data_IF_808314505629
#
_entry.id   IF_808314505629
#
_cell.length_a   1.000
_cell.length_b   1.000
_cell.length_c   1.000
_cell.angle_alpha   90.00
_cell.angle_beta   90.00
_cell.angle_gamma   90.00
#
_symmetry.space_group_name_H-M   'P 1'
#
loop_
_entity.id
_entity.type
_entity.pdbx_description
1 polymer ?
#
# COMPACT_ATOMS: atom_id res chain seq x y z
N UNK A 1 -42.48 1.44 34.40
CA UNK A 1 -40.98 1.58 35.28
C UNK A 1 -39.98 1.21 34.16
N UNK A 2 -40.24 1.59 32.65
CA UNK A 2 -39.64 1.62 31.67
C UNK A 2 -38.38 2.20 31.25
N UNK A 3 -39.06 3.79 31.76
CA UNK A 3 -38.80 4.70 30.78
C UNK A 3 -37.08 5.12 31.31
N UNK A 4 -37.03 5.12 32.37
CA UNK A 4 -35.38 5.71 33.11
C UNK A 4 -34.07 4.24 32.92
N UNK A 5 -34.45 2.94 32.68
CA UNK A 5 -33.86 2.14 32.32
C UNK A 5 -33.18 2.27 30.58
N UNK A 6 -34.21 2.98 29.98
CA UNK A 6 -34.11 2.99 28.52
C UNK A 6 -33.09 4.17 28.18
N UNK A 7 -33.39 5.17 29.36
CA UNK A 7 -32.54 6.33 29.41
C UNK A 7 -31.19 6.00 29.38
N UNK A 8 -30.99 4.89 30.48
CA UNK A 8 -29.53 4.92 30.81
C UNK A 8 -28.89 4.02 30.02
N UNK A 9 -29.55 3.12 29.23
CA UNK A 9 -28.77 2.17 28.29
C UNK A 9 -28.67 3.19 26.79
N UNK A 10 -29.63 3.93 26.72
CA UNK A 10 -28.87 4.95 26.04
C UNK A 10 -27.87 5.41 25.77
N UNK A 11 -27.79 6.00 27.33
CA UNK A 11 -26.46 6.92 27.36
C UNK A 11 -25.32 5.81 27.50
N UNK A 12 -25.06 5.04 28.14
CA UNK A 12 -24.59 3.85 27.98
C UNK A 12 -24.04 3.41 26.30
N UNK A 13 -24.86 3.01 25.62
CA UNK A 13 -24.52 3.18 23.88
C UNK A 13 -24.16 4.07 23.34
N UNK A 14 -24.61 5.32 23.22
CA UNK A 14 -23.85 6.25 22.77
C UNK A 14 -22.15 7.11 23.88
N UNK A 15 -21.81 6.73 25.16
CA UNK A 15 -20.24 6.87 25.91
C UNK A 15 -19.34 5.69 24.93
N UNK A 16 -19.96 4.67 24.46
CA UNK A 16 -19.32 3.57 23.88
C UNK A 16 -18.99 3.60 22.53
N UNK A 17 -19.54 4.44 21.69
CA UNK A 17 -19.45 4.92 20.26
C UNK A 17 -19.09 5.65 20.45
N UNK A 18 -18.69 7.13 21.18
CA UNK A 18 -17.28 8.05 21.17
C UNK A 18 -16.52 7.50 21.66
N UNK A 19 -16.54 6.52 22.30
CA UNK A 19 -14.79 5.78 22.66
C UNK A 19 -14.22 4.97 21.73
N UNK A 20 -15.30 4.02 20.75
CA UNK A 20 -14.57 3.61 19.83
C UNK A 20 -14.64 4.63 18.27
N UNK A 21 -15.30 5.23 18.14
CA UNK A 21 -15.14 6.72 17.55
C UNK A 21 -13.68 7.65 17.45
N UNK A 22 -13.75 7.63 18.79
CA UNK A 22 -12.09 8.01 19.87
C UNK A 22 -10.80 6.99 18.99
N UNK A 23 -10.90 5.77 19.08
CA UNK A 23 -10.29 4.65 18.93
C UNK A 23 -9.82 4.41 17.13
N UNK A 24 -10.99 4.78 16.67
CA UNK A 24 -10.91 5.10 15.19
C UNK A 24 -10.00 6.18 14.72
N UNK A 25 -10.39 7.14 15.34
CA UNK A 25 -9.48 8.57 15.03
C UNK A 25 -7.72 8.00 15.44
N UNK A 26 -7.52 7.18 16.36
CA UNK A 26 -6.11 7.22 16.71
C UNK A 26 -5.66 6.10 16.15
N UNK A 27 -6.28 5.72 15.12
CA UNK A 27 -5.34 4.44 14.36
C UNK A 27 -4.07 4.91 13.76
N UNK A 28 -3.60 4.01 13.85
CA UNK A 28 -2.26 4.25 13.18
C UNK A 28 -2.48 3.98 11.48
N UNK A 29 -1.43 5.06 10.29
CA UNK A 29 -1.93 4.78 8.88
C UNK A 29 -1.50 3.55 8.74
N UNK A 30 -2.11 2.73 7.64
CA UNK A 30 -1.14 1.93 7.51
C UNK A 30 -0.14 1.94 6.60
N UNK A 31 1.15 1.62 7.09
CA UNK A 31 2.45 2.02 6.65
C UNK A 31 3.06 0.12 5.81
N UNK A 32 3.32 0.81 4.25
CA UNK A 32 4.07 -0.67 3.84
C UNK A 32 5.41 -0.85 4.41
N UNK A 33 5.63 -1.44 4.98
CA UNK A 33 6.78 -2.65 5.49
C UNK A 33 8.13 -2.45 4.35
N UNK A 34 7.73 -2.33 2.80
CA UNK A 34 8.41 -2.51 1.98
C UNK A 34 9.18 -1.07 1.31
N UNK A 35 8.66 -0.61 1.86
CA UNK A 35 8.77 1.38 1.37
C UNK A 35 10.05 1.77 1.18
N UNK A 36 11.00 1.18 2.36
CA UNK A 36 12.18 2.12 2.23
C UNK A 36 13.93 0.94 1.67
N UNK A 37 12.81 0.10 0.77
CA UNK A 37 13.88 -1.18 0.74
C UNK A 37 14.59 -0.66 -1.02
N UNK A 38 13.84 0.19 -1.47
CA UNK A 38 14.57 0.76 -2.78
C UNK A 38 16.00 2.12 -2.06
N UNK A 39 16.36 2.41 -1.03
CA UNK A 39 17.53 2.77 -0.60
C UNK A 39 18.73 1.80 0.18
N UNK A 40 18.15 0.48 0.18
CA UNK A 40 18.43 -0.63 0.92
C UNK A 40 19.61 -1.38 -0.09
N UNK A 41 18.72 -1.35 -1.39
CA UNK A 41 19.33 -2.12 -2.70
C UNK A 41 19.97 -1.37 -3.55
N UNK A 42 21.32 -1.64 -4.01
CA UNK A 42 21.64 -1.14 -5.17
C UNK A 42 22.79 -2.16 -5.80
N UNK A 43 22.59 -1.77 -7.13
CA UNK A 43 23.07 -2.65 -7.91
C UNK A 43 24.99 -2.63 -7.81
N UNK A 44 25.48 -4.15 -7.76
CA UNK A 44 27.16 -4.22 -7.00
C UNK A 44 27.55 -3.66 -8.24
N UNK A 45 27.71 -3.60 -9.35
CA UNK A 45 28.06 -3.74 -10.79
C UNK A 45 27.87 -2.01 -11.42
N UNK A 46 27.24 -1.33 -10.16
CA UNK A 46 27.11 0.19 -10.78
C UNK A 46 28.53 0.90 -10.94
N UNK A 47 29.88 0.60 -10.34
CA UNK A 47 30.63 1.01 -10.22
C UNK A 47 32.05 0.31 -11.02
N UNK A 48 31.50 -0.34 -12.02
CA UNK A 48 32.30 -1.11 -12.88
C UNK A 48 32.81 -0.09 -13.88
N UNK A 49 31.78 0.43 -14.65
CA UNK A 49 32.09 1.57 -15.56
C UNK A 49 33.01 2.90 -15.33
N UNK A 50 33.27 3.54 -14.00
CA UNK A 50 34.51 4.19 -13.05
C UNK A 50 35.32 3.38 -13.21
N UNK A 51 35.59 2.43 -12.90
CA UNK A 51 36.83 1.69 -12.65
C UNK A 51 37.71 1.33 -14.06
N UNK A 52 36.70 1.30 -14.88
CA UNK A 52 36.98 0.84 -16.51
C UNK A 52 37.32 2.15 -17.31
N UNK A 53 36.20 3.02 -16.82
CA UNK A 53 36.93 4.12 -17.27
C UNK A 53 38.39 5.10 -16.87
N UNK A 54 38.22 4.83 -15.59
CA UNK A 54 40.28 5.23 -14.94
C UNK A 54 41.14 4.07 -15.57
N UNK A 55 41.06 3.14 -15.89
CA UNK A 55 41.61 2.39 -16.87
C UNK A 55 42.16 2.28 -17.94
N UNK A 56 41.14 2.75 -18.79
CA UNK A 56 41.42 3.53 -19.94
C UNK A 56 42.24 4.49 -20.22
N UNK A 57 42.07 5.73 -19.29
CA UNK A 57 42.73 6.62 -18.90
C UNK A 57 44.18 6.43 -18.58
N UNK A 58 44.73 5.44 -17.76
CA UNK A 58 45.77 4.78 -17.81
C UNK A 58 46.44 4.58 -18.61
N UNK A 59 45.60 3.71 -19.48
CA UNK A 59 46.20 2.76 -20.71
C UNK A 59 46.73 4.19 -21.75
N UNK A 60 45.39 5.55 -21.73
CA UNK A 60 45.65 6.29 -22.71
C UNK A 60 47.39 7.48 -22.09
N UNK A 61 46.98 7.03 -21.24
CA UNK A 61 48.59 8.08 -20.15
C UNK A 61 49.81 7.30 -20.69
N UNK A 62 49.84 6.16 -20.89
CA UNK A 62 51.07 5.41 -20.84
C UNK A 62 51.51 5.44 -22.45
N UNK A 63 50.37 5.35 -23.27
CA UNK A 63 50.24 5.49 -24.87
C UNK A 63 51.43 7.29 -25.03
N UNK A 64 51.09 8.05 -24.48
CA UNK A 64 50.97 9.43 -24.55
C UNK A 64 52.86 9.63 -24.23
N UNK A 65 53.11 8.97 -23.24
CA UNK A 65 54.60 8.65 -22.63
C UNK A 65 55.27 7.97 -23.85
N UNK A 66 54.65 6.86 -24.07
CA UNK A 66 55.39 6.14 -25.29
C UNK A 66 55.75 6.99 -26.39
N UNK A 67 54.48 7.32 -26.64
CA UNK A 67 54.53 8.46 -28.15
C UNK A 67 55.94 9.29 -28.00
N UNK A 68 55.68 10.04 -26.62
CA UNK A 68 57.20 10.97 -26.38
C UNK A 68 58.41 10.60 -26.26
N UNK A 69 57.91 9.14 -25.84
CA UNK A 69 59.58 8.43 -26.09
C UNK A 69 60.02 7.77 -27.31
N UNK A 70 58.88 7.72 -28.20
CA UNK A 70 58.66 7.36 -29.57
C UNK A 70 59.91 8.86 -30.66
N UNK A 71 59.06 10.01 -29.73
CA UNK A 71 59.86 11.11 -30.94
C UNK A 71 60.46 11.40 -30.08
N UNK A 72 61.03 10.92 -29.36
CA UNK A 72 62.77 11.45 -28.54
C UNK A 72 63.89 10.89 -29.39
N UNK A 73 63.15 9.05 -29.54
CA UNK A 73 64.22 7.84 -30.01
C UNK A 73 64.19 8.27 -31.42
N UNK A 74 63.40 8.78 -32.39
CA UNK A 74 63.15 9.60 -33.62
C UNK A 74 64.38 10.43 -33.54
N UNK A 75 64.28 11.58 -32.49
CA UNK A 75 64.95 12.46 -32.44
C UNK A 75 66.65 12.39 -32.59
N UNK A 76 66.95 10.71 -31.56
CA UNK A 76 68.45 10.17 -31.05
C UNK A 76 69.01 9.53 -32.54
N UNK A 77 68.48 9.57 -33.24
CA UNK A 77 68.58 8.54 -34.75
C UNK A 77 69.11 7.09 -34.09
N UNK A 78 68.33 6.69 -33.66
CA UNK A 78 68.75 4.87 -33.56
C UNK A 78 67.73 4.32 -34.47
N UNK A 79 68.64 4.49 -35.75
CA UNK A 79 68.43 3.42 -36.81
C UNK A 79 66.67 3.00 -37.20
N UNK A 80 66.41 3.73 -38.73
CA UNK A 80 65.17 4.05 -39.71
C UNK A 80 64.40 2.67 -39.59
N UNK A 81 65.29 1.43 -39.26
CA UNK A 81 64.71 -0.12 -39.15
C UNK A 81 64.28 -0.58 -38.47
N UNK A 82 64.91 -0.19 -36.93
CA UNK A 82 64.46 -0.52 -35.68
C UNK A 82 62.98 0.39 -35.33
N UNK A 83 63.01 1.35 -35.31
CA UNK A 83 61.92 2.62 -35.13
C UNK A 83 60.47 2.17 -35.71
N UNK A 84 60.62 1.28 -37.10
CA UNK A 84 59.25 1.24 -37.70
C UNK A 84 58.67 -0.54 -37.40
N UNK A 85 59.96 -0.97 -37.12
CA UNK A 85 59.56 -2.60 -36.87
C UNK A 85 59.14 -1.91 -35.45
N UNK A 86 59.13 -1.87 -34.36
CA UNK A 86 58.62 -1.30 -32.79
C UNK A 86 57.22 -0.66 -33.10
N UNK A 87 57.02 0.17 -33.98
CA UNK A 87 56.06 1.13 -34.28
C UNK A 87 55.08 0.10 -34.75
N UNK A 88 55.47 -0.63 -35.77
CA UNK A 88 54.56 -1.80 -35.94
C UNK A 88 53.95 -2.73 -34.76
N UNK A 89 55.39 -3.30 -33.90
CA UNK A 89 54.92 -4.42 -33.06
C UNK A 89 54.06 -3.34 -31.80
N UNK A 90 54.39 -2.00 -31.26
CA UNK A 90 53.27 -1.71 -30.76
C UNK A 90 51.92 -1.28 -31.40
N UNK A 91 51.87 -0.62 -32.42
CA UNK A 91 50.11 -0.91 -33.25
C UNK A 91 50.11 -2.29 -33.08
N UNK A 92 50.57 -3.27 -33.37
CA UNK A 92 49.64 -4.95 -32.85
C UNK A 92 49.50 -5.27 -31.41
N UNK A 93 49.87 -4.52 -30.53
CA UNK A 93 50.18 -4.73 -29.07
C UNK A 93 48.76 -3.28 -28.81
N UNK A 94 48.87 -2.29 -29.38
CA UNK A 94 47.65 -1.60 -29.18
C UNK A 94 46.32 -2.15 -29.59
N UNK A 95 46.14 -2.76 -30.99
CA UNK A 95 45.07 -3.41 -31.25
C UNK A 95 44.75 -4.67 -30.34
N UNK A 96 45.67 -5.44 -29.48
CA UNK A 96 45.04 -6.90 -29.01
C UNK A 96 44.90 -6.24 -27.40
N UNK A 97 45.18 -5.06 -26.72
CA UNK A 97 45.12 -4.81 -25.98
C UNK A 97 43.65 -3.51 -25.86
N UNK A 98 43.39 -3.37 -26.82
CA UNK A 98 42.08 -2.23 -27.36
C UNK A 98 40.86 -3.70 -27.07
N UNK A 99 41.43 -4.54 -28.33
CA UNK A 99 40.17 -5.25 -28.27
C UNK A 99 39.67 -5.91 -26.65
N UNK A 100 40.69 -6.38 -26.32
CA UNK A 100 40.65 -7.18 -24.53
C UNK A 100 40.01 -6.04 -23.84
N UNK A 101 40.46 -5.01 -24.40
CA UNK A 101 39.26 -3.78 -23.31
C UNK A 101 38.29 -3.60 -23.52
N UNK A 102 37.71 -3.46 -25.10
CA UNK A 102 36.60 -3.67 -25.70
C UNK A 102 35.28 -4.96 -25.31
N UNK A 103 35.97 -5.88 -24.90
CA UNK A 103 35.47 -7.33 -24.33
C UNK A 103 35.40 -7.19 -23.23
N UNK A 104 36.24 -6.47 -22.01
CA UNK A 104 36.34 -6.59 -20.92
C UNK A 104 35.16 -5.67 -20.73
N UNK A 105 35.05 -4.48 -21.43
CA UNK A 105 33.32 -3.61 -21.20
C UNK A 105 32.39 -4.37 -21.21
N UNK A 106 32.67 -4.59 -22.50
CA UNK A 106 31.12 -5.49 -23.50
C UNK A 106 30.68 -7.01 -22.41
N UNK A 107 31.64 -6.71 -21.15
CA UNK A 107 31.25 -7.76 -20.35
C UNK A 107 31.00 -7.18 -19.01
N UNK A 108 31.58 -6.42 -19.03
CA UNK A 108 30.81 -5.49 -17.82
C UNK A 108 30.18 -4.50 -18.06
N UNK A 109 29.38 -4.11 -18.93
CA UNK A 109 28.16 -3.79 -19.19
C UNK A 109 27.12 -4.82 -19.52
N UNK A 110 27.20 -5.99 -19.71
CA UNK A 110 26.47 -7.30 -19.69
C UNK A 110 26.41 -7.19 -17.75
N UNK A 111 27.55 -7.19 -17.13
CA UNK A 111 27.14 -7.65 -15.64
C UNK A 111 26.21 -6.25 -14.99
N UNK A 112 26.29 -5.30 -15.30
CA UNK A 112 25.75 -3.94 -14.97
C UNK A 112 24.45 -4.42 -15.17
N UNK A 113 24.02 -4.49 -16.82
CA UNK A 113 22.70 -4.71 -17.58
C UNK A 113 21.89 -5.63 -16.50
N UNK A 114 22.52 -7.00 -16.22
CA UNK A 114 22.03 -8.31 -15.43
C UNK A 114 21.75 -7.82 -13.75
N UNK A 115 22.58 -7.18 -13.83
CA UNK A 115 22.55 -6.72 -12.23
C UNK A 115 21.32 -5.96 -11.83
N UNK A 116 20.76 -4.25 -12.80
CA UNK A 116 19.95 -3.39 -13.00
C UNK A 116 18.48 -4.80 -12.92
N UNK A 117 18.65 -4.95 -14.44
CA UNK A 117 17.34 -6.32 -14.38
C UNK A 117 16.60 -7.17 -13.15
N UNK A 118 18.34 -7.40 -12.76
CA UNK A 118 17.88 -8.36 -11.08
C UNK A 118 17.17 -7.40 -9.97
N UNK A 119 17.91 -6.13 -9.75
CA UNK A 119 17.67 -5.02 -9.25
C UNK A 119 16.15 -4.55 -9.04
N UNK A 120 15.90 -4.85 -10.42
CA UNK A 120 14.55 -3.84 -10.61
C UNK A 120 13.60 -4.89 -10.32
N UNK A 121 13.79 -5.98 -10.83
CA UNK A 121 12.46 -7.22 -9.91
C UNK A 121 12.41 -7.42 -8.90
N UNK A 122 13.68 -7.45 -7.97
CA UNK A 122 13.55 -7.43 -6.58
C UNK A 122 12.19 -6.70 -5.93
N UNK A 123 12.89 -4.57 -6.45
CA UNK A 123 12.02 -3.98 -6.13
C UNK A 123 10.45 -4.15 -6.85
N UNK A 124 10.35 -4.47 -7.35
CA UNK A 124 9.00 -4.72 -8.41
C UNK A 124 8.72 -6.25 -7.35
N UNK A 125 9.01 -6.85 -6.93
CA UNK A 125 8.75 -7.52 -6.19
C UNK A 125 8.01 -7.03 -4.58
N UNK A 126 9.24 -6.10 -4.29
CA UNK A 126 8.40 -6.06 -2.76
C UNK A 126 7.30 -4.96 -2.96
N UNK A 127 7.61 -4.12 -4.19
CA UNK A 127 6.09 -3.40 -4.36
C UNK A 127 4.80 -3.62 -4.45
N UNK A 128 4.74 -4.95 -5.06
CA UNK A 128 3.84 -6.01 -5.07
C UNK A 128 3.67 -6.45 -3.94
N UNK A 129 4.72 -7.07 -2.87
CA UNK A 129 3.95 -7.66 -1.63
C UNK A 129 3.76 -6.81 -0.72
N UNK A 130 4.20 -5.26 -0.92
CA UNK A 130 4.10 -3.97 -0.19
C UNK A 130 2.64 -3.51 -0.16
N UNK A 131 1.98 -3.87 -1.79
CA UNK A 131 0.54 -3.16 -2.25
C UNK A 131 -0.48 -4.19 -1.73
N UNK A 132 -0.29 -5.36 -1.67
CA UNK A 132 -0.75 -6.39 -1.09
C UNK A 132 -1.11 -6.21 0.51
N UNK A 133 -0.36 -5.93 1.01
CA UNK A 133 0.12 -5.63 2.49
C UNK A 133 -0.95 -4.54 3.07
N UNK A 134 -0.30 -3.84 2.46
CA UNK A 134 -1.36 -2.33 2.58
C UNK A 134 -3.32 -2.77 2.75
N UNK A 135 -2.83 -2.95 0.74
CA UNK A 135 -4.58 -3.86 0.49
C UNK A 135 -5.40 -4.42 1.64
N UNK A 136 -4.63 -5.57 1.96
CA UNK A 136 -5.33 -6.83 2.96
C UNK A 136 -5.35 -5.99 4.58
N UNK A 137 -4.40 -5.23 4.69
CA UNK A 137 -4.44 -4.41 6.12
C UNK A 137 -5.48 -3.60 6.16
N UNK A 138 -5.89 -2.91 5.18
CA UNK A 138 -6.93 -1.96 4.50
C UNK A 138 -8.62 -2.97 4.61
N UNK A 139 -8.57 -3.84 3.69
CA UNK A 139 -9.74 -4.81 3.89
C UNK A 139 -10.02 -5.13 5.11
N UNK A 140 -8.48 -5.47 6.32
CA UNK A 140 -9.62 -5.89 7.38
C UNK A 140 -9.81 -5.10 8.18
N UNK A 141 -9.61 -3.16 8.42
CA UNK A 141 -10.06 -2.24 9.01
C UNK A 141 -11.33 -1.99 8.18
N UNK A 142 -11.16 -1.87 6.58
CA UNK A 142 -12.83 -1.93 6.36
C UNK A 142 -14.17 -2.95 6.80
N UNK A 143 -13.64 -4.25 6.87
CA UNK A 143 -14.49 -5.32 7.47
C UNK A 143 -15.06 -5.13 8.76
N UNK A 144 -14.04 -4.53 9.76
CA UNK A 144 -14.27 -3.92 11.29
C UNK A 144 -15.08 -3.10 11.16
N UNK A 145 -14.92 -1.80 10.57
CA UNK A 145 -16.00 -1.23 10.50
C UNK A 145 -17.33 -1.55 9.91
N UNK A 146 -17.21 -1.95 8.52
CA UNK A 146 -18.98 -2.92 8.21
C UNK A 146 -19.06 -3.78 8.93
N UNK A 147 -18.84 -4.54 9.80
CA UNK A 147 -19.02 -5.23 11.10
C UNK A 147 -19.66 -4.71 12.22
N UNK A 148 -19.26 -3.72 12.62
CA UNK A 148 -19.63 -2.42 13.32
C UNK A 148 -20.94 -1.70 13.12
N UNK A 149 -20.47 -1.27 11.80
CA UNK A 149 -22.05 -0.54 10.97
C UNK A 149 -23.26 -1.82 10.89
N UNK A 150 -22.95 -2.65 10.72
CA UNK A 150 -24.18 -3.94 10.88
C UNK A 150 -24.94 -3.90 12.29
N UNK A 151 -23.48 -4.43 12.93
CA UNK A 151 -24.35 -3.99 14.65
C UNK A 151 -25.34 -2.82 15.12
N UNK A 152 -24.04 -1.81 14.66
CA UNK A 152 -25.44 -0.67 15.17
C UNK A 152 -26.39 -0.57 14.07
N UNK A 153 -26.79 -1.44 13.15
CA UNK A 153 -27.65 -1.01 11.92
C UNK A 153 -28.95 -2.06 12.86
N UNK A 154 -28.30 -3.46 13.29
CA UNK A 154 -29.34 -4.09 14.10
C UNK A 154 -29.85 -4.02 15.61
N UNK A 155 -28.55 -3.09 16.47
CA UNK A 155 -29.01 -2.44 17.25
C UNK A 155 -30.11 -1.58 17.42
N UNK A 156 -29.92 -0.72 15.88
CA UNK A 156 -31.47 -0.02 15.68
C UNK A 156 -32.55 -0.17 15.16
N UNK A 157 -32.66 -1.71 14.55
CA UNK A 157 -33.61 -1.82 14.39
C UNK A 157 -34.62 -2.69 15.07
N UNK A 158 -33.87 -3.41 16.27
CA UNK A 158 -34.29 -4.29 16.78
C UNK A 158 -34.83 -3.32 18.23
N UNK A 159 -34.14 -2.01 17.90
CA UNK A 159 -34.74 -0.40 19.11
C UNK A 159 -36.27 -0.06 18.69
N UNK A 160 -36.18 0.25 17.03
CA UNK A 160 -38.08 0.18 16.72
C UNK A 160 -38.74 -0.65 16.65
N UNK A 161 -38.27 -2.16 16.26
CA UNK A 161 -39.39 -3.04 16.48
C UNK A 161 -40.11 -3.16 17.96
N UNK A 162 -38.65 -2.74 18.57
CA UNK A 162 -39.19 -2.80 20.53
C UNK A 162 -39.95 -1.74 20.68
N UNK A 163 -40.23 -0.43 19.84
CA UNK A 163 -40.57 0.74 20.38
C UNK A 163 -42.05 0.26 19.29
N UNK A 164 -42.34 -0.38 18.58
CA UNK A 164 -43.86 -0.44 17.12
C UNK A 164 -44.24 -1.66 18.58
N UNK A 165 -43.44 -2.87 19.25
CA UNK A 165 -44.36 -3.56 19.50
C UNK A 165 -44.79 -3.11 21.03
N UNK A 166 -44.30 -1.50 21.55
CA UNK A 166 -44.82 -0.92 23.08
C UNK A 166 -46.07 0.03 22.02
N UNK A 167 -45.70 0.39 21.13
CA UNK A 167 -46.69 1.36 20.75
C UNK A 167 -47.81 0.46 20.22
N UNK A 168 -47.83 -0.67 19.56
CA UNK A 168 -48.96 -1.96 19.89
C UNK A 168 -49.46 -2.33 20.94
N UNK A 169 -48.50 -2.27 21.71
CA UNK A 169 -49.35 -2.95 23.37
C UNK A 169 -49.47 -1.63 24.03
N UNK A 170 -49.61 -0.78 24.18
CA UNK A 170 -49.89 0.80 24.67
C UNK A 170 -51.22 1.00 24.03
N UNK A 171 -50.89 0.82 22.83
CA UNK A 171 -52.36 1.01 21.80
C UNK A 171 -53.26 -0.08 22.21
N UNK A 172 -52.90 -1.46 22.44
CA UNK A 172 -53.80 -2.40 23.20
C UNK A 172 -54.13 -2.32 24.49
N UNK A 173 -53.58 -1.43 25.29
CA UNK A 173 -53.10 -1.28 26.48
C UNK A 173 -54.07 0.17 26.60
N UNK A 174 -54.45 0.73 25.63
CA UNK A 174 -55.13 1.97 25.54
C UNK A 174 -56.70 1.84 25.00
N UNK A 175 -56.82 0.81 23.85
CA UNK A 175 -57.73 0.27 23.62
C UNK A 175 -58.79 -0.73 24.45
N UNK A 176 -57.83 -1.48 25.29
CA UNK A 176 -58.29 -2.19 26.73
C UNK A 176 -59.13 -1.09 28.04
N UNK A 177 -58.38 -0.11 28.28
CA UNK A 177 -58.85 1.07 29.00
C UNK A 177 -59.93 1.99 28.56
N UNK A 178 -60.35 1.76 27.13
CA UNK A 178 -61.45 2.45 26.19
C UNK A 178 -62.56 1.45 26.72
N UNK A 179 -62.25 0.31 26.61
CA UNK A 179 -63.14 -1.21 27.33
C UNK A 179 -63.76 -0.91 28.82
N UNK A 180 -64.20 0.09 29.09
CA UNK A 180 -65.31 -0.05 30.49
C UNK A 180 -65.31 1.40 30.83
N UNK A 181 -65.64 2.53 29.65
CA UNK A 181 -66.05 3.57 29.70
C UNK A 181 -67.54 3.91 28.68
N UNK A 182 -67.77 2.41 28.00
CA UNK A 182 -68.82 3.35 27.12
C UNK A 182 -69.77 1.90 26.76
N UNK A 183 -69.89 0.98 27.71
CA UNK A 183 -71.20 -0.28 27.53
C UNK A 183 -72.30 0.54 28.78
N UNK A 184 -72.91 1.27 28.16
CA UNK A 184 -74.40 1.96 28.68
C UNK A 184 -75.20 2.63 27.87
N UNK A 185 -75.31 2.21 26.48
CA UNK A 185 -76.17 3.07 25.53
C UNK A 185 -76.78 2.00 25.03
N UNK A 186 -76.42 0.11 25.16
CA UNK A 186 -77.84 -0.74 24.50
C UNK A 186 -78.12 -1.75 25.51
N UNK A 187 -78.87 -1.68 25.98
CA UNK A 187 -79.71 -2.50 26.89
C UNK A 187 -81.04 -1.69 27.18
N UNK A 188 -81.96 -1.98 26.94
CA UNK A 188 -83.15 -2.07 27.59
C UNK A 188 -84.51 -1.20 27.47
N UNK A 189 -85.41 -1.46 26.71
CA UNK A 189 -86.71 -1.14 26.41
C UNK A 189 -87.41 -2.27 26.43
N UNK A 190 -87.83 -3.44 26.68
CA UNK A 190 -88.82 -4.54 26.73
C UNK A 190 -90.29 -3.27 26.94
N UNK A 191 -91.50 -3.73 26.15
CA UNK A 191 -92.55 -4.43 26.55
C UNK A 191 -93.80 -3.60 28.02
N UNK A 192 -94.69 -3.11 27.77
CA UNK A 192 -96.09 -4.15 27.19
C UNK A 192 -96.86 -2.95 27.61
N UNK A 193 -98.01 -2.28 26.73
CA UNK A 193 -99.23 -2.32 27.12
C UNK A 193 -100.36 -1.61 26.10
N UNK A 194 -101.49 -2.39 25.61
CA UNK A 194 -102.21 -1.81 24.31
C UNK A 194 -103.19 -1.12 24.79
N UNK A 195 -103.86 -0.74 23.85
CA UNK A 195 -105.21 -0.35 23.33
C UNK A 195 -106.16 -0.45 22.74
N UNK A 196 -106.97 -1.48 22.57
CA UNK A 196 -108.30 -1.61 21.19
C UNK A 196 -109.27 -0.32 21.14
N UNK A 197 -109.14 0.15 19.97
CA UNK A 197 -110.74 0.26 19.41
C UNK A 197 -110.14 0.29 18.08
#
# INVERSE_FOLDING_TARGET
>A
MGGAARRKARKRQKKLMKQIEKLEGERQEIINPYAGIEGMLSNPFANLTVATQAAEMQAQQTDLSLASTLDTLRATGSGAGGATALAQAALSSKQGVSASIAQQEAQNEKLRAQGQAQLEKQLAAAKVSGEQFVFGATERREMQQLNRLSAMAGAASQQAAAAETQMLGGIGSLLGSVGTGFGNVLEGKNFITGKKV
#
